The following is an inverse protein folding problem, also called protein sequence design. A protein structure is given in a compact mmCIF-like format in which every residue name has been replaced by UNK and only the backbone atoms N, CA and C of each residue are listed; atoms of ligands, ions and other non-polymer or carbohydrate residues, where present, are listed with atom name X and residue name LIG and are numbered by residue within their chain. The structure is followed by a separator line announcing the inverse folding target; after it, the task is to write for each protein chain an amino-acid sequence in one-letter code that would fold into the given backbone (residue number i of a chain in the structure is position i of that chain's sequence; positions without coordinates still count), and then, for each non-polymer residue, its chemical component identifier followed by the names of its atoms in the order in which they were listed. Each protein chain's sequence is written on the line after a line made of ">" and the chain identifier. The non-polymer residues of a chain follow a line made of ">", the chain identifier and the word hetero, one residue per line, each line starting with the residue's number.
data_IF_534229668478
#
_entry.id   IF_534229668478
#
_cell.length_a   1.000
_cell.length_b   1.000
_cell.length_c   1.000
_cell.angle_alpha   90.00
_cell.angle_beta   90.00
_cell.angle_gamma   90.00
#
_symmetry.space_group_name_H-M   'P 1'
#
loop_
_entity.id
_entity.type
_entity.pdbx_description
1 polymer ?
#
# COMPACT_ATOMS: atom_id res chain seq x y z
N UNK A 1 -5.53 17.03 2.17
CA UNK A 1 -6.50 17.05 3.29
C UNK A 1 -5.75 15.91 4.10
N UNK A 2 -7.15 15.45 5.73
CA UNK A 2 -5.86 14.89 6.47
C UNK A 2 -6.18 13.70 6.46
N UNK A 3 -6.01 12.71 6.38
CA UNK A 3 -6.46 11.38 6.15
C UNK A 3 -6.21 10.37 7.60
N UNK A 4 -6.34 9.31 8.22
CA UNK A 4 -6.29 8.52 8.95
C UNK A 4 -6.02 7.15 8.37
N UNK A 5 -4.46 6.88 8.71
CA UNK A 5 -4.37 5.16 7.90
C UNK A 5 -4.38 4.52 8.98
N UNK A 6 -5.39 3.33 9.79
CA UNK A 6 -5.60 2.01 10.62
C UNK A 6 -4.44 1.19 10.00
N UNK A 7 -3.46 0.85 11.11
CA UNK A 7 -2.40 -0.28 10.82
C UNK A 7 -2.68 -1.00 11.51
N UNK A 8 -2.22 -2.40 11.33
CA UNK A 8 -2.07 -3.72 11.43
C UNK A 8 -0.89 -4.50 11.46
N UNK A 9 -0.78 -5.27 12.25
CA UNK A 9 0.37 -5.96 12.61
C UNK A 9 -0.23 -7.56 12.44
N UNK A 10 0.49 -8.60 12.04
CA UNK A 10 -0.22 -10.08 12.58
C UNK A 10 0.36 -10.49 13.92
N UNK A 11 -0.70 -10.44 14.82
CA UNK A 11 -0.48 -11.55 15.74
C UNK A 11 0.84 -12.61 15.96
N UNK A 12 0.70 -13.39 14.86
CA UNK A 12 1.64 -14.51 14.90
C UNK A 12 2.80 -13.92 13.48
N UNK A 13 4.19 -14.48 13.86
CA UNK A 13 5.26 -13.87 13.23
C UNK A 13 4.82 -14.59 11.66
N UNK A 14 4.84 -14.27 10.31
CA UNK A 14 4.87 -14.48 8.96
C UNK A 14 3.25 -14.72 8.91
N UNK A 15 2.70 -15.06 9.50
CA UNK A 15 0.76 -14.67 8.77
C UNK A 15 0.32 -13.73 8.29
N UNK A 16 -0.60 -13.76 7.48
CA UNK A 16 -0.81 -12.62 6.76
C UNK A 16 -2.34 -13.47 6.35
N UNK A 17 -3.45 -12.58 5.91
CA UNK A 17 -4.56 -13.36 5.14
C UNK A 17 -4.06 -13.16 3.56
N UNK A 18 -4.99 -13.63 3.04
CA UNK A 18 -5.08 -14.01 1.61
C UNK A 18 -5.29 -12.78 0.79
N UNK A 19 -4.37 -11.91 -0.02
CA UNK A 19 -5.34 -10.81 -0.43
C UNK A 19 -6.58 -10.98 -0.83
N UNK A 20 -6.79 -12.29 -2.00
CA UNK A 20 -7.55 -12.70 -2.98
C UNK A 20 -7.44 -12.27 -4.30
N UNK A 21 -8.60 -12.45 -5.18
CA UNK A 21 -8.84 -12.82 -6.28
C UNK A 21 -8.22 -11.69 -6.86
N UNK A 22 -7.51 -11.06 -7.82
CA UNK A 22 -6.70 -10.58 -8.83
C UNK A 22 -6.17 -10.54 -9.66
N UNK A 23 -5.98 -9.96 -10.94
CA UNK A 23 -4.81 -10.23 -12.10
C UNK A 23 -3.76 -9.81 -11.31
N UNK A 24 -2.64 -10.45 -12.45
CA UNK A 24 -1.74 -10.46 -11.92
C UNK A 24 -1.18 -8.97 -12.70
N UNK A 25 0.02 -8.02 -12.33
CA UNK A 25 0.48 -7.26 -13.08
C UNK A 25 1.15 -7.81 -14.15
N UNK A 26 0.72 -7.86 -15.40
CA UNK A 26 1.20 -8.17 -16.70
C UNK A 26 2.73 -7.77 -16.95
N UNK A 27 3.31 -6.89 -16.56
CA UNK A 27 4.44 -6.03 -16.31
C UNK A 27 5.28 -6.00 -15.14
N UNK A 28 4.43 -6.74 -14.06
CA UNK A 28 5.24 -6.20 -12.36
C UNK A 28 6.72 -7.15 -12.07
N UNK A 29 6.16 -8.40 -13.17
CA UNK A 29 7.45 -9.26 -12.52
C UNK A 29 9.09 -8.40 -12.58
N UNK A 30 9.59 -8.45 -11.72
CA UNK A 30 11.16 -7.41 -11.78
C UNK A 30 10.83 -6.02 -11.22
N UNK A 31 9.67 -5.15 -11.47
CA UNK A 31 9.79 -3.78 -11.12
C UNK A 31 10.04 -3.92 -9.97
N UNK A 32 10.35 -1.88 -9.72
CA UNK A 32 9.97 -1.81 -8.87
C UNK A 32 8.74 -1.91 -7.39
N UNK A 33 7.98 -1.62 -8.34
CA UNK A 33 6.29 -1.64 -8.08
C UNK A 33 5.84 -2.87 -8.69
N UNK A 34 5.25 -3.46 -8.16
CA UNK A 34 4.26 -4.02 -8.92
C UNK A 34 2.54 -4.02 -7.97
N UNK A 35 1.70 -3.64 -8.67
CA UNK A 35 0.09 -3.62 -8.08
C UNK A 35 -0.43 -4.72 -8.45
N UNK A 36 -1.33 -4.53 -7.61
CA UNK A 36 -2.75 -5.69 -7.58
C UNK A 36 -3.64 -4.93 -7.38
N UNK A 37 -4.64 -5.10 -8.31
CA UNK A 37 -6.23 -4.60 -7.54
C UNK A 37 -7.28 -5.65 -7.30
N UNK A 38 -7.78 -5.41 -6.23
CA UNK A 38 -9.07 -5.90 -5.36
C UNK A 38 -10.47 -5.24 -5.37
N UNK A 39 -11.32 -6.00 -5.14
CA UNK A 39 -12.42 -5.24 -4.62
C UNK A 39 -12.52 -4.76 -3.28
N UNK A 40 -12.63 -3.05 -3.66
CA UNK A 40 -11.98 -2.19 -2.31
C UNK A 40 -10.92 -2.04 -2.01
N UNK A 41 -9.91 -2.64 -2.55
CA UNK A 41 -8.54 -2.74 -2.15
C UNK A 41 -7.52 -2.90 -3.15
N UNK A 42 -6.43 -2.29 -2.65
CA UNK A 42 -5.34 -2.20 -3.63
C UNK A 42 -4.10 -2.80 -2.73
N UNK A 43 -3.18 -3.53 -3.27
CA UNK A 43 -1.72 -4.54 -3.03
C UNK A 43 -1.23 -3.75 -4.07
N UNK A 44 0.42 -3.70 -3.54
CA UNK A 44 1.63 -3.30 -3.76
C UNK A 44 2.53 -4.34 -3.44
N UNK A 45 3.39 -5.09 -4.64
CA UNK A 45 4.21 -5.83 -3.92
C UNK A 45 5.44 -5.00 -4.84
N UNK A 46 6.54 -4.59 -3.66
CA UNK A 46 7.87 -3.62 -3.95
C UNK A 46 8.94 -4.39 -3.29
N UNK A 47 9.90 -3.57 -4.16
CA UNK A 47 11.08 -4.19 -3.96
C UNK A 47 11.88 -3.98 -2.69
N UNK A 48 12.98 -4.55 -1.68
CA UNK A 48 13.24 -3.99 -0.58
C UNK A 48 13.78 -2.95 -0.55
N UNK A 49 14.40 -2.35 -1.58
CA UNK A 49 15.27 -0.86 -1.18
C UNK A 49 13.46 -0.20 -1.24
N UNK A 50 12.84 -0.18 -2.40
CA UNK A 50 11.60 0.39 -2.29
C UNK A 50 10.74 0.36 -0.62
N UNK A 51 10.86 -0.81 0.27
CA UNK A 51 10.15 -1.11 1.20
C UNK A 51 10.71 -0.18 2.20
N UNK A 52 12.07 -0.45 2.31
CA UNK A 52 12.96 0.66 3.38
C UNK A 52 12.74 1.81 3.28
N UNK A 53 12.70 2.39 1.96
CA UNK A 53 12.22 4.03 2.07
C UNK A 53 10.87 4.12 2.41
N UNK A 54 9.77 3.59 1.76
CA UNK A 54 8.65 3.75 2.26
C UNK A 54 8.37 3.52 4.25
N UNK A 55 9.59 2.51 4.56
CA UNK A 55 9.08 2.49 5.84
C UNK A 55 9.24 3.81 6.98
N UNK A 56 10.70 4.11 6.34
CA UNK A 56 11.30 5.53 6.74
C UNK A 56 10.26 6.90 6.66
N UNK A 57 9.71 6.98 5.51
CA UNK A 57 9.29 7.84 5.05
C UNK A 57 7.74 7.84 5.51
N UNK A 58 7.17 6.94 6.09
CA UNK A 58 5.88 6.62 6.68
C UNK A 58 6.17 6.33 8.18
N UNK A 59 6.94 5.96 8.59
CA UNK A 59 6.94 5.57 10.33
C UNK A 59 8.00 6.57 10.81
N UNK A 60 8.63 7.37 9.98
CA UNK A 60 9.93 8.47 10.55
C UNK A 60 8.64 9.54 11.21
N UNK A 61 9.32 10.32 12.14
CA UNK A 61 8.77 11.51 13.19
C UNK A 61 8.06 12.67 12.49
N UNK A 62 8.11 12.42 11.28
CA UNK A 62 7.25 13.69 10.13
C UNK A 62 6.46 13.49 9.92
N UNK A 63 4.89 13.95 9.84
CA UNK A 63 3.92 13.60 9.33
C UNK A 63 3.76 13.26 7.68
N UNK A 64 3.60 12.21 7.19
CA UNK A 64 4.33 11.79 6.15
C UNK A 64 3.45 12.68 5.24
N UNK A 65 3.47 13.46 4.34
CA UNK A 65 2.99 13.87 3.16
C UNK A 65 2.92 13.59 2.05
N UNK A 66 1.66 13.32 0.85
CA UNK A 66 1.50 12.20 -0.03
C UNK A 66 1.12 13.36 -1.25
N UNK A 67 1.35 13.77 -2.20
CA UNK A 67 1.09 14.18 -3.35
C UNK A 67 0.47 13.98 -4.55
N UNK A 68 -0.54 13.19 -5.06
CA UNK A 68 -1.00 12.77 -5.83
C UNK A 68 -0.63 13.85 -7.10
N UNK A 69 0.28 13.25 -8.23
CA UNK A 69 -0.13 14.32 -9.25
C UNK A 69 -0.73 13.66 -10.31
N UNK A 70 -0.81 14.01 -11.66
CA UNK A 70 -0.89 13.41 -12.86
C UNK A 70 -0.28 12.09 -13.35
N UNK A 71 1.07 12.16 -13.67
CA UNK A 71 2.13 11.78 -13.54
C UNK A 71 3.79 11.52 -12.73
N UNK A 72 2.93 12.53 -11.26
CA UNK A 72 4.16 11.92 -10.27
C UNK A 72 3.37 11.68 -9.17
N UNK A 73 4.34 10.83 -8.42
CA UNK A 73 3.74 11.25 -6.97
C UNK A 73 4.53 11.92 -5.88
N UNK A 74 4.61 12.03 -4.72
CA UNK A 74 5.51 13.12 -4.07
C UNK A 74 5.04 12.22 -2.39
N UNK A 75 6.50 11.32 -2.28
CA UNK A 75 6.25 11.17 -0.43
C UNK A 75 7.24 12.03 0.42
N UNK A 76 7.18 12.90 1.00
CA UNK A 76 7.46 13.97 1.58
C UNK A 76 8.44 14.30 0.72
N UNK A 77 10.14 14.05 0.47
CA UNK A 77 11.16 14.95 -0.40
C UNK A 77 11.32 14.34 -1.30
N UNK A 78 10.62 12.90 -1.73
CA UNK A 78 10.79 11.94 -2.40
C UNK A 78 10.08 11.76 -3.67
N UNK A 79 10.10 12.63 -4.81
CA UNK A 79 9.55 12.38 -6.19
C UNK A 79 9.40 11.31 -6.79
N UNK A 80 8.58 10.46 -7.17
CA UNK A 80 8.43 9.62 -8.16
C UNK A 80 7.54 9.61 -9.10
N UNK A 81 8.09 9.39 -10.66
CA UNK A 81 7.59 9.93 -11.66
C UNK A 81 7.68 8.82 -13.21
N UNK A 82 8.08 7.17 -12.47
CA UNK A 82 8.15 6.09 -13.05
C UNK A 82 6.63 5.79 -13.95
N UNK A 83 6.66 6.13 -15.80
CA UNK A 83 5.54 5.97 -16.10
C UNK A 83 4.95 4.82 -16.21
N UNK A 84 5.43 3.85 -16.08
CA UNK A 84 4.79 2.34 -16.01
C UNK A 84 3.89 1.88 -14.90
N UNK A 85 4.71 2.80 -13.85
CA UNK A 85 4.17 2.48 -12.47
C UNK A 85 3.23 3.38 -11.76
N UNK A 86 2.96 4.52 -12.49
CA UNK A 86 1.93 5.76 -12.56
C UNK A 86 0.77 5.52 -13.67
N UNK A 87 1.13 4.91 -14.61
CA UNK A 87 0.06 4.57 -15.60
C UNK A 87 -1.08 3.12 -15.33
N UNK A 88 -0.50 2.58 -14.14
CA UNK A 88 -1.32 1.37 -13.81
C UNK A 88 -2.63 1.76 -12.97
N UNK A 89 -3.26 0.81 -13.39
CA UNK A 89 -4.47 1.11 -12.57
C UNK A 89 -4.78 0.96 -11.39
N UNK A 90 -3.53 0.40 -10.63
CA UNK A 90 -3.49 0.24 -9.39
C UNK A 90 -3.09 1.37 -8.48
N UNK A 91 -1.91 2.55 -9.01
CA UNK A 91 -1.72 3.96 -8.89
C UNK A 91 -3.58 4.60 -8.45
N UNK A 92 -4.14 4.66 -9.65
CA UNK A 92 -5.76 5.51 -9.91
C UNK A 92 -6.72 4.67 -8.59
N UNK A 93 -6.47 3.64 -8.31
CA UNK A 93 -7.34 2.58 -7.21
C UNK A 93 -5.99 3.25 -5.80
N UNK A 94 -5.11 3.19 -5.82
CA UNK A 94 -4.66 3.74 -4.62
C UNK A 94 -4.96 5.33 -4.52
N UNK A 95 -4.75 6.21 -5.02
CA UNK A 95 -5.49 7.71 -5.32
C UNK A 95 -6.96 7.78 -5.07
N UNK A 96 -8.07 6.72 -5.44
CA UNK A 96 -9.16 6.88 -5.23
C UNK A 96 -9.65 6.15 -3.69
N UNK A 97 -8.82 5.60 -3.53
CA UNK A 97 -9.00 4.49 -1.96
C UNK A 97 -8.59 5.59 -0.99
N UNK A 98 -7.46 6.55 -0.91
CA UNK A 98 -6.77 7.35 -0.04
C UNK A 98 -7.43 8.55 -0.35
N UNK A 99 -8.05 9.14 -1.36
CA UNK A 99 -9.00 10.23 -1.36
C UNK A 99 -10.56 10.20 -1.03
N UNK A 100 -11.01 9.17 -1.07
CA UNK A 100 -13.11 8.94 -0.93
C UNK A 100 -13.15 8.78 0.10
N UNK A 101 -12.51 8.36 1.13
CA UNK A 101 -12.87 8.27 2.70
C UNK A 101 -11.63 8.49 3.73
N UNK A 102 -11.99 8.86 4.62
CA UNK A 102 -11.67 9.57 5.99
C UNK A 102 -10.74 8.76 6.32
N UNK A 103 -10.86 7.31 5.97
CA UNK A 103 -10.74 6.03 7.02
C UNK A 103 -10.11 4.93 5.98
N UNK A 104 -8.78 4.55 6.10
CA UNK A 104 -8.41 3.08 5.32
C UNK A 104 -7.46 2.31 6.52
N UNK A 105 -7.80 1.28 5.70
CA UNK A 105 -6.65 -0.04 6.73
C UNK A 105 -5.60 -0.36 6.14
N UNK A 106 -4.36 -0.23 6.30
CA UNK A 106 -3.11 -0.72 6.20
C UNK A 106 -2.42 -1.83 6.77
N UNK A 107 -2.05 -3.16 5.74
CA UNK A 107 -1.84 -4.58 6.71
C UNK A 107 -0.89 -5.34 5.61
N UNK A 108 0.02 -6.29 5.81
CA UNK A 108 0.55 -6.74 4.61
C UNK A 108 -1.01 -8.26 4.96
N UNK A 109 -0.73 -8.81 3.71
CA UNK A 109 -1.26 -10.18 3.03
C UNK A 109 -0.27 -10.99 2.09
N UNK A 110 -0.66 -11.87 1.31
CA UNK A 110 -0.21 -12.67 0.32
C UNK A 110 -0.86 -13.60 -0.53
N UNK A 111 -0.35 -14.16 -1.41
CA UNK A 111 -1.07 -14.54 -2.48
C UNK A 111 -0.54 -16.03 -3.05
N UNK A 112 -0.84 -17.18 -3.18
CA UNK A 112 0.02 -18.38 -3.63
C UNK A 112 0.74 -18.26 -4.82
N UNK A 113 0.55 -17.46 -5.94
CA UNK A 113 0.89 -17.71 -7.15
C UNK A 113 2.47 -16.38 -7.02
N UNK A 114 2.75 -15.88 -5.93
CA UNK A 114 3.79 -15.54 -5.79
C UNK A 114 4.97 -16.03 -4.66
N UNK A 115 6.09 -16.25 -5.03
CA UNK A 115 6.99 -16.67 -3.95
C UNK A 115 6.99 -16.54 -2.72
N UNK A 116 7.29 -17.44 -2.08
CA UNK A 116 7.11 -17.84 -0.52
C UNK A 116 7.91 -16.92 0.13
N UNK A 117 7.26 -16.09 0.66
CA UNK A 117 8.15 -15.05 1.85
C UNK A 117 7.62 -12.91 0.72
N UNK A 118 7.06 -13.49 -0.03
CA UNK A 118 6.63 -12.06 -0.66
C UNK A 118 5.63 -11.89 -0.20
N UNK A 119 5.58 -10.14 0.41
CA UNK A 119 4.33 -10.00 0.86
C UNK A 119 3.78 -8.10 0.51
N UNK A 120 2.36 -8.52 0.29
CA UNK A 120 2.37 -7.48 -0.22
C UNK A 120 1.16 -6.43 0.82
N UNK A 121 1.45 -5.18 0.35
CA UNK A 121 1.26 -4.16 1.51
C UNK A 121 -0.13 -3.92 1.15
N UNK A 122 -1.09 -3.94 1.51
CA UNK A 122 -2.59 -3.85 1.74
C UNK A 122 -3.13 -2.50 1.99
N UNK A 123 -4.16 -2.04 0.89
CA UNK A 123 -4.61 -0.56 1.57
C UNK A 123 -6.03 -0.95 1.05
N UNK A 124 -7.36 -1.20 2.14
CA UNK A 124 -8.59 -1.48 1.98
C UNK A 124 -9.64 -0.46 2.67
N UNK A 125 -10.45 -0.56 2.24
CA UNK A 125 -11.62 0.03 2.78
C UNK A 125 -12.50 -0.90 4.23
N UNK A 126 -11.49 -1.92 4.13
CA UNK A 126 -12.26 -3.33 5.29
C UNK A 126 -11.24 -3.53 5.91
N UNK A 127 -11.29 -3.62 7.09
CA UNK A 127 -10.33 -3.97 8.25
C UNK A 127 -9.95 -5.67 7.84
N UNK A 128 -8.63 -6.03 8.46
CA UNK A 128 -8.22 -7.35 8.02
C UNK A 128 -8.93 -8.40 9.26
N UNK A 129 -9.23 -9.40 9.37
CA UNK A 129 -9.36 -10.60 9.80
C UNK A 129 -8.73 -10.37 11.06
N UNK A 130 -9.67 -10.02 11.91
CA UNK A 130 -9.58 -10.04 13.85
C UNK A 130 -8.58 -10.68 14.23
N UNK A 131 -8.79 -12.02 13.67
CA UNK A 131 -8.36 -13.33 14.82
C UNK A 131 -6.66 -13.12 14.15
N UNK A 132 -6.57 -12.73 12.81
CA UNK A 132 -4.67 -12.70 12.24
C UNK A 132 -4.19 -11.42 13.10
N UNK A 133 -4.88 -10.57 12.84
CA UNK A 133 -4.26 -9.01 12.98
C UNK A 133 -4.88 -8.51 14.57
N UNK A 134 -3.63 -7.39 14.82
CA UNK A 134 -4.10 -6.42 15.83
C UNK A 134 -3.73 -5.40 15.47
N UNK A 135 -4.39 -4.37 16.14
CA UNK A 135 -4.52 -2.75 15.40
C UNK A 135 -3.23 -2.15 16.17
N UNK A 136 -2.39 -1.40 15.53
CA UNK A 136 -1.57 -0.41 15.84
C UNK A 136 -2.30 1.08 15.97
N UNK A 137 -0.73 1.94 16.18
CA UNK A 137 -1.10 3.02 16.71
C UNK A 137 -1.48 3.45 14.60
N UNK A 138 -1.93 4.34 14.96
CA UNK A 138 -2.74 4.79 13.82
C UNK A 138 -1.61 5.72 12.93
N UNK A 139 -1.88 6.11 11.29
CA UNK A 139 -0.71 6.88 10.67
C UNK A 139 -1.67 7.91 10.05
N UNK A 140 -1.61 9.74 10.58
CA UNK A 140 -1.97 10.24 9.87
C UNK A 140 -1.40 10.77 9.08
N UNK A 141 -1.48 11.42 7.98
CA UNK A 141 -1.29 11.43 6.14
C UNK A 141 -1.78 12.89 5.63
N UNK A 142 -1.03 13.50 5.31
CA UNK A 142 -1.58 14.92 4.70
C UNK A 142 -1.81 14.01 3.11
N UNK A 143 -2.61 13.89 2.52
CA UNK A 143 -2.67 13.88 1.23
C UNK A 143 -3.12 15.21 0.30
N UNK A 144 -2.63 14.96 -0.77
CA UNK A 144 -2.92 16.27 -1.78
C UNK A 144 -3.01 15.29 -3.16
N UNK A 145 -3.69 15.89 -4.60
CA UNK A 145 -4.38 15.40 -5.44
C UNK A 145 -4.30 17.00 -6.30
#
# INVERSE_FOLDING_TARGET
>A
MEKIVRRYAAHFPRWCQAFGDHLPDPGGEGRAVEWLVGEGCVGVIVLPEVRRLLMHELLGPQKPHLEFRQRSLSLNRYDYDEVEVLGHSGYAALRELLLAGDETHMFLTYHLIYPPGTRIITVSLKPPLPLLYKEMAPLAVSVCA
#
